data_IF_165492262699
#
_entry.id   IF_165492262699
#
_cell.length_a   1.000
_cell.length_b   1.000
_cell.length_c   1.000
_cell.angle_alpha   90.00
_cell.angle_beta   90.00
_cell.angle_gamma   90.00
#
_symmetry.space_group_name_H-M   'P 1'
#
loop_
_entity.id
_entity.type
_entity.pdbx_description
1 polymer ?
#
# COMPACT_ATOMS: atom_id res chain seq x y z
N UNK A 1 -6.02 -2.64 7.89
CA UNK A 1 -6.05 -1.14 7.95
C UNK A 1 -6.91 -0.39 6.77
N UNK A 2 -7.06 0.86 6.67
CA UNK A 2 -7.62 1.38 5.56
C UNK A 2 -7.38 2.93 5.80
N UNK A 3 -7.26 3.38 4.63
CA UNK A 3 -7.01 4.51 3.75
C UNK A 3 -7.85 4.82 2.53
N UNK A 4 -8.45 6.25 2.82
CA UNK A 4 -8.99 6.50 1.24
C UNK A 4 -10.33 5.40 1.00
N UNK A 5 -10.95 4.58 1.69
CA UNK A 5 -11.40 3.23 1.45
C UNK A 5 -11.11 2.36 0.44
N UNK A 6 -9.08 2.40 0.91
CA UNK A 6 -8.74 1.41 0.06
C UNK A 6 -8.30 0.96 1.45
N UNK A 7 -8.30 -0.55 1.19
CA UNK A 7 -7.61 -1.48 2.19
C UNK A 7 -6.16 -1.98 2.33
N UNK A 8 -5.75 -2.04 3.46
CA UNK A 8 -4.29 -2.55 3.51
C UNK A 8 -3.77 -3.27 4.78
N UNK A 9 -2.76 -4.12 4.63
CA UNK A 9 -2.19 -4.99 5.79
C UNK A 9 -0.96 -4.47 5.78
N UNK A 10 -0.51 -4.77 6.93
CA UNK A 10 0.95 -4.54 7.64
C UNK A 10 1.32 -5.72 8.56
N UNK A 11 2.17 -6.33 7.96
CA UNK A 11 2.59 -7.99 8.33
C UNK A 11 4.40 -8.00 8.99
N UNK A 12 4.69 -8.03 10.05
CA UNK A 12 6.20 -8.14 10.69
C UNK A 12 6.41 -9.46 10.07
N UNK A 13 7.45 -9.54 9.39
CA UNK A 13 8.21 -10.51 9.09
C UNK A 13 9.46 -10.94 9.72
N UNK A 14 9.69 -12.45 10.62
CA UNK A 14 10.77 -12.58 11.04
C UNK A 14 11.93 -12.73 10.96
N UNK A 15 12.49 -12.78 9.69
CA UNK A 15 13.65 -13.42 8.58
C UNK A 15 13.60 -13.04 7.78
N UNK A 16 14.26 -11.65 7.12
CA UNK A 16 14.56 -10.75 8.07
C UNK A 16 13.46 -9.81 8.50
N UNK A 17 13.97 -9.48 10.00
CA UNK A 17 13.00 -8.77 11.09
C UNK A 17 12.84 -7.51 10.36
N UNK A 18 11.96 -7.09 8.98
CA UNK A 18 10.98 -6.11 8.63
C UNK A 18 9.76 -6.16 8.73
N UNK A 19 9.02 -5.51 7.79
CA UNK A 19 7.45 -5.25 7.37
C UNK A 19 7.37 -4.84 6.44
N UNK A 20 6.57 -6.31 6.10
CA UNK A 20 5.88 -6.40 4.42
C UNK A 20 4.81 -5.46 4.52
N UNK A 21 4.15 -4.37 3.48
CA UNK A 21 2.62 -4.39 3.49
C UNK A 21 2.33 -4.62 2.31
N UNK A 22 0.77 -4.51 2.38
CA UNK A 22 0.22 -5.31 1.18
C UNK A 22 -0.83 -4.02 0.56
N UNK A 23 -1.49 -3.73 -0.01
CA UNK A 23 -1.99 -2.22 -0.13
C UNK A 23 -3.36 -3.09 -1.33
N UNK A 24 -4.94 -3.29 -1.26
CA UNK A 24 -5.55 -3.97 -2.17
C UNK A 24 -6.61 -2.77 -2.65
N UNK A 25 -5.57 -2.68 -4.07
CA UNK A 25 -6.06 -1.11 -5.10
C UNK A 25 -7.71 -1.88 -5.48
N UNK A 26 -7.69 -3.10 -5.90
CA UNK A 26 -8.93 -3.49 -7.09
C UNK A 26 -9.03 -5.31 -6.49
N UNK A 27 -9.81 -5.29 -7.24
CA UNK A 27 -10.28 -7.18 -6.23
C UNK A 27 -9.22 -8.06 -6.82
N UNK A 28 -8.34 -7.86 -8.61
CA UNK A 28 -7.70 -8.58 -8.76
C UNK A 28 -5.83 -7.86 -8.88
N UNK A 29 -6.09 -6.38 -8.07
CA UNK A 29 -4.52 -5.88 -7.91
C UNK A 29 -4.42 -5.29 -6.73
N UNK A 30 -3.07 -6.26 -6.39
CA UNK A 30 -2.29 -5.84 -5.34
C UNK A 30 -0.96 -5.04 -5.86
N UNK A 31 -0.76 -3.90 -4.22
CA UNK A 31 0.43 -3.51 -4.40
C UNK A 31 1.07 -4.20 -2.86
N UNK A 32 2.10 -4.33 -3.22
CA UNK A 32 3.57 -4.57 -1.90
C UNK A 32 4.46 -4.47 -1.56
N UNK A 33 5.21 -3.97 -0.55
CA UNK A 33 6.54 -3.67 -0.44
C UNK A 33 7.15 -4.14 1.11
N UNK A 34 8.16 -3.95 1.13
CA UNK A 34 8.78 -4.36 2.44
C UNK A 34 9.59 -2.98 2.46
N UNK A 35 9.97 -2.81 4.35
CA UNK A 35 10.23 -1.36 4.74
C UNK A 35 10.88 -1.88 6.42
N UNK A 36 11.92 -1.47 6.95
CA UNK A 36 12.54 -1.78 7.67
C UNK A 36 11.83 -1.52 9.48
N UNK A 37 10.98 -0.16 9.54
CA UNK A 37 9.98 0.18 10.12
C UNK A 37 8.70 -0.19 10.37
N UNK A 38 7.85 0.08 11.06
CA UNK A 38 6.32 -0.48 10.54
C UNK A 38 6.13 0.86 10.08
N UNK A 39 6.50 2.21 10.90
CA UNK A 39 6.25 3.46 10.29
C UNK A 39 5.94 3.67 8.97
N UNK A 40 7.32 3.37 8.30
CA UNK A 40 7.62 3.14 7.35
C UNK A 40 6.63 2.12 6.08
N UNK A 41 6.52 1.24 6.33
CA UNK A 41 5.51 0.78 5.82
C UNK A 41 4.04 0.53 5.79
N UNK A 42 3.44 1.58 6.95
CA UNK A 42 2.53 2.55 6.70
C UNK A 42 2.45 3.40 5.92
N UNK A 43 3.44 4.50 5.99
CA UNK A 43 4.22 5.47 5.17
C UNK A 43 3.61 5.14 3.58
N UNK A 44 4.51 4.25 2.91
CA UNK A 44 4.66 3.32 1.97
C UNK A 44 3.29 2.62 1.37
N UNK A 45 2.55 2.06 2.49
CA UNK A 45 1.25 2.14 1.99
C UNK A 45 -0.01 3.12 1.28
N UNK A 46 0.24 4.04 2.33
CA UNK A 46 -0.79 4.91 1.93
C UNK A 46 -0.16 6.00 0.72
N UNK A 47 1.63 6.38 0.71
CA UNK A 47 2.04 6.48 -0.83
C UNK A 47 1.65 5.64 -1.90
N UNK A 48 1.42 4.44 -1.77
CA UNK A 48 1.28 3.77 -2.77
C UNK A 48 0.02 3.70 -3.14
N UNK A 49 -1.52 3.98 -2.11
CA UNK A 49 -2.67 4.49 -2.46
C UNK A 49 -2.83 5.96 -3.16
N UNK A 50 -1.72 6.48 -2.68
CA UNK A 50 -2.27 8.01 -3.15
C UNK A 50 -1.80 7.97 -4.96
N UNK A 51 -0.39 7.16 -5.23
CA UNK A 51 -0.25 7.35 -6.63
C UNK A 51 -1.27 6.48 -7.28
N UNK A 52 -1.86 5.43 -6.97
CA UNK A 52 -2.85 4.80 -7.14
C UNK A 52 -4.02 5.53 -7.53
N UNK A 53 -4.73 6.71 -6.57
CA UNK A 53 -5.79 7.00 -6.66
C UNK A 53 -5.30 8.42 -7.47
N UNK A 54 -4.56 8.75 -7.94
CA UNK A 54 -3.91 9.73 -8.55
C UNK A 54 -3.80 9.37 -9.88
N UNK A 55 -3.11 8.16 -10.18
CA UNK A 55 -3.30 7.11 -11.78
C UNK A 55 -4.65 7.48 -12.20
N UNK A 56 -5.31 6.73 -11.47
CA UNK A 56 -6.87 6.21 -11.74
C UNK A 56 -7.51 8.13 -12.28
N UNK A 57 -7.26 8.91 -11.71
CA UNK A 57 -8.17 10.23 -11.84
C UNK A 57 -7.37 10.90 -13.23
N UNK A 58 -6.32 10.35 -13.61
CA UNK A 58 -5.70 11.19 -14.63
C UNK A 58 -6.28 10.33 -15.70
N UNK A 59 -6.70 8.74 -15.92
CA UNK A 59 -7.46 8.32 -16.74
C UNK A 59 -8.42 8.38 -17.00
N UNK A 60 -9.29 8.99 -16.13
CA UNK A 60 -10.98 9.45 -15.84
C UNK A 60 -10.84 10.43 -16.59
N UNK A 61 -10.04 11.32 -17.11
CA UNK A 61 -9.81 12.92 -17.08
C UNK A 61 -9.31 12.45 -18.68
N UNK A 62 -9.13 11.44 -19.33
CA UNK A 62 -8.68 11.47 -21.16
C UNK A 62 -9.76 11.17 -21.58
#
# INVERSE_FOLDING_TARGET
MEYKAIQFEIIQTTNPCCWKWVVFLDATKTRTGIALTRADAVLDAEFAIEKAVESRQRCLKQ
#
